data_IF_872087020125
#
_entry.id   IF_872087020125
#
_cell.length_a   1.000
_cell.length_b   1.000
_cell.length_c   1.000
_cell.angle_alpha   90.00
_cell.angle_beta   90.00
_cell.angle_gamma   90.00
#
_symmetry.space_group_name_H-M   'P 1'
#
loop_
_entity.id
_entity.type
_entity.pdbx_description
1 polymer ?
#
# COMPACT_ATOMS: atom_id res chain seq x y z
N UNK A 1 19.24 -30.17 -39.66
CA UNK A 1 17.98 -30.54 -39.07
C UNK A 1 17.90 -29.97 -37.35
N UNK A 2 18.55 -29.87 -36.67
CA UNK A 2 18.55 -29.40 -35.29
C UNK A 2 18.33 -27.53 -35.51
N UNK A 3 18.63 -26.78 -35.98
CA UNK A 3 18.22 -25.08 -36.22
C UNK A 3 16.91 -25.08 -36.65
N UNK A 4 16.38 -25.74 -37.24
CA UNK A 4 14.78 -25.37 -37.25
C UNK A 4 13.84 -25.83 -36.62
N UNK A 5 14.40 -26.43 -35.33
CA UNK A 5 13.40 -27.19 -33.96
C UNK A 5 13.43 -26.16 -32.90
N UNK A 6 14.90 -25.95 -33.28
CA UNK A 6 15.18 -24.78 -32.25
C UNK A 6 14.21 -22.95 -32.54
N UNK A 7 14.59 -22.71 -33.47
CA UNK A 7 13.74 -21.98 -34.09
C UNK A 7 12.33 -21.95 -34.11
N UNK A 8 11.84 -22.96 -34.43
CA UNK A 8 10.06 -23.96 -34.41
C UNK A 8 9.79 -23.29 -32.68
N UNK A 9 10.55 -23.68 -31.73
CA UNK A 9 10.58 -23.66 -30.22
C UNK A 9 10.39 -22.26 -30.06
N UNK A 10 11.90 -20.93 -29.86
CA UNK A 10 11.83 -20.09 -30.19
C UNK A 10 10.00 -19.14 -30.47
N UNK A 11 9.68 -19.61 -31.51
CA UNK A 11 9.09 -18.86 -32.46
C UNK A 11 7.70 -19.72 -31.72
N UNK A 12 7.23 -21.19 -30.79
CA UNK A 12 6.14 -21.00 -30.32
C UNK A 12 6.19 -20.81 -28.86
N UNK A 13 7.50 -19.91 -28.30
CA UNK A 13 7.69 -19.09 -27.24
C UNK A 13 7.05 -17.52 -27.01
N UNK A 14 7.37 -17.68 -28.38
CA UNK A 14 7.01 -15.69 -28.88
C UNK A 14 5.39 -16.38 -29.44
N UNK A 15 4.79 -17.53 -29.93
CA UNK A 15 3.32 -17.53 -30.43
C UNK A 15 2.87 -18.50 -29.23
N UNK A 16 3.26 -18.78 -27.98
CA UNK A 16 2.02 -18.59 -27.24
C UNK A 16 1.44 -17.18 -27.12
N UNK A 17 0.14 -17.24 -27.44
CA UNK A 17 -0.15 -15.73 -27.38
C UNK A 17 0.18 -15.19 -26.17
N UNK A 18 0.61 -14.33 -25.85
CA UNK A 18 0.61 -13.53 -25.08
C UNK A 18 -0.51 -12.72 -24.49
N UNK A 19 -1.26 -13.99 -23.82
CA UNK A 19 -3.07 -13.52 -23.51
C UNK A 19 -2.97 -12.31 -23.91
N UNK A 20 -3.91 -11.96 -24.61
CA UNK A 20 -4.37 -10.45 -24.27
C UNK A 20 -4.87 -10.17 -23.02
N UNK A 21 -4.27 -9.10 -22.93
CA UNK A 21 -4.67 -8.02 -21.27
C UNK A 21 -6.22 -8.03 -20.84
N UNK A 22 -7.02 -8.14 -22.26
CA UNK A 22 -8.59 -8.17 -22.02
C UNK A 22 -8.92 -9.11 -21.77
N UNK A 23 -8.48 -10.55 -22.27
CA UNK A 23 -8.52 -12.40 -21.73
C UNK A 23 -8.38 -12.09 -20.28
N UNK A 24 -7.05 -11.36 -19.40
CA UNK A 24 -6.62 -11.74 -18.25
C UNK A 24 -8.01 -11.04 -17.45
N UNK A 25 -8.29 -9.88 -17.78
CA UNK A 25 -9.14 -8.72 -17.38
C UNK A 25 -10.77 -9.74 -17.32
N UNK A 26 -10.81 -10.53 -18.28
CA UNK A 26 -12.12 -11.00 -18.50
C UNK A 26 -11.62 -12.57 -17.51
N UNK A 27 -10.74 -13.33 -17.27
CA UNK A 27 -10.77 -14.17 -16.29
C UNK A 27 -10.79 -13.83 -14.82
N UNK A 28 -10.15 -12.79 -14.93
CA UNK A 28 -9.97 -12.26 -13.40
C UNK A 28 -11.25 -11.79 -12.61
N UNK A 29 -11.92 -11.21 -13.48
CA UNK A 29 -13.71 -10.85 -13.33
C UNK A 29 -14.36 -12.34 -12.73
N UNK A 30 -14.50 -13.50 -13.33
CA UNK A 30 -14.87 -14.50 -13.55
C UNK A 30 -14.25 -15.50 -12.17
N UNK A 31 -13.08 -15.24 -11.98
CA UNK A 31 -12.30 -15.59 -10.65
C UNK A 31 -12.55 -14.90 -9.34
N UNK A 32 -12.70 -13.48 -9.56
CA UNK A 32 -13.13 -12.55 -8.38
C UNK A 32 -15.08 -13.14 -8.02
N UNK A 33 -15.60 -13.35 -8.79
CA UNK A 33 -17.31 -13.73 -8.69
C UNK A 33 -17.26 -15.34 -8.48
N UNK A 34 -16.39 -15.92 -8.42
CA UNK A 34 -16.33 -17.18 -8.00
C UNK A 34 -15.37 -17.31 -6.09
N UNK A 35 -15.04 -16.36 -5.79
CA UNK A 35 -14.09 -16.30 -5.09
C UNK A 35 -12.54 -17.21 -4.77
N UNK A 36 -12.22 -17.75 -6.36
CA UNK A 36 -11.43 -18.83 -6.75
C UNK A 36 -9.78 -17.49 -6.03
N UNK A 37 -9.17 -17.65 -5.15
CA UNK A 37 -7.88 -17.09 -4.39
C UNK A 37 -7.35 -17.54 -5.23
N UNK A 38 -6.59 -18.82 -5.31
CA UNK A 38 -5.87 -19.94 -5.93
C UNK A 38 -5.62 -19.43 -7.39
N UNK A 39 -6.91 -19.06 -8.22
CA UNK A 39 -7.11 -18.71 -9.65
C UNK A 39 -6.73 -17.35 -9.83
N UNK A 40 -7.02 -16.13 -8.71
CA UNK A 40 -6.68 -15.31 -8.69
C UNK A 40 -5.47 -14.63 -8.72
N UNK A 41 -4.70 -15.17 -7.65
CA UNK A 41 -3.11 -15.38 -7.42
C UNK A 41 -1.92 -15.47 -8.77
N UNK A 42 -2.78 -16.62 -9.62
CA UNK A 42 -2.18 -17.06 -10.80
C UNK A 42 -2.86 -16.18 -12.07
N UNK A 43 -3.45 -15.57 -12.24
CA UNK A 43 -4.22 -14.99 -13.05
C UNK A 43 -3.36 -13.65 -12.77
N UNK A 44 -2.81 -12.87 -11.65
CA UNK A 44 -2.56 -11.57 -10.92
C UNK A 44 -0.75 -12.21 -11.91
N UNK A 45 -0.32 -13.07 -11.30
CA UNK A 45 1.23 -13.79 -11.84
C UNK A 45 1.05 -13.35 -13.25
N UNK A 46 0.41 -13.89 -14.40
CA UNK A 46 0.08 -14.04 -15.60
C UNK A 46 0.42 -12.59 -16.28
N UNK A 47 -0.70 -11.77 -15.53
CA UNK A 47 -0.78 -10.34 -15.78
C UNK A 47 0.33 -9.44 -15.74
N UNK A 48 1.28 -9.56 -14.40
CA UNK A 48 2.86 -9.25 -13.80
C UNK A 48 3.30 -9.54 -15.00
N UNK A 49 3.60 -10.64 -15.39
CA UNK A 49 4.54 -11.41 -16.49
C UNK A 49 4.36 -10.65 -17.73
N UNK A 50 3.14 -10.26 -18.26
CA UNK A 50 2.18 -10.03 -19.37
C UNK A 50 3.07 -8.64 -19.49
N UNK A 51 3.30 -7.75 -17.89
CA UNK A 51 3.66 -6.23 -18.37
C UNK A 51 4.92 -6.09 -18.26
N UNK A 52 5.80 -7.06 -17.29
CA UNK A 52 7.32 -7.18 -17.43
C UNK A 52 7.82 -7.00 -19.27
N UNK A 53 6.91 -8.51 -19.99
CA UNK A 53 7.56 -8.62 -21.11
C UNK A 53 7.00 -7.23 -21.98
N UNK A 54 6.31 -6.56 -21.79
CA UNK A 54 5.19 -5.48 -22.06
C UNK A 54 6.27 -4.31 -22.25
N UNK A 55 7.01 -4.08 -21.36
CA UNK A 55 7.80 -2.91 -20.98
C UNK A 55 7.48 -2.32 -19.91
N UNK A 56 6.10 -2.81 -19.14
CA UNK A 56 5.70 -1.49 -18.00
C UNK A 56 5.98 -2.23 -16.48
N UNK A 57 7.39 -1.75 -16.24
CA UNK A 57 7.48 -2.33 -15.06
C UNK A 57 6.53 -2.21 -13.59
N UNK A 58 6.06 -1.35 -13.76
CA UNK A 58 4.82 -0.52 -12.85
C UNK A 58 4.33 -1.50 -12.53
N UNK A 59 3.09 -1.47 -13.34
CA UNK A 59 2.15 -2.61 -13.70
C UNK A 59 2.41 -4.35 -13.35
N UNK A 60 3.83 -4.30 -13.72
CA UNK A 60 4.44 -5.50 -13.48
C UNK A 60 4.58 -6.28 -11.97
N UNK A 61 5.08 -5.18 -11.48
CA UNK A 61 5.48 -5.04 -9.65
C UNK A 61 3.86 -4.83 -8.77
N UNK A 62 2.78 -3.98 -9.22
CA UNK A 62 1.43 -4.20 -8.97
C UNK A 62 0.86 -5.56 -9.13
N UNK A 63 0.88 -6.05 -10.04
CA UNK A 63 0.33 -7.27 -10.35
C UNK A 63 1.24 -8.78 -9.95
N UNK A 64 2.52 -8.43 -9.62
CA UNK A 64 3.29 -9.60 -9.12
C UNK A 64 3.14 -9.98 -7.45
N UNK A 65 3.17 -8.31 -6.73
CA UNK A 65 2.84 -8.40 -5.31
C UNK A 65 1.47 -8.55 -4.83
N UNK A 66 0.31 -8.33 -6.14
CA UNK A 66 -0.85 -8.55 -5.68
C UNK A 66 -1.35 -10.34 -5.62
N UNK A 67 -0.79 -10.78 -6.61
CA UNK A 67 -0.15 -12.24 -6.60
C UNK A 67 0.61 -12.92 -5.05
N UNK A 68 1.25 -12.31 -5.09
CA UNK A 68 2.45 -12.73 -3.83
C UNK A 68 1.42 -12.71 -2.44
N UNK A 69 0.59 -11.56 -2.28
CA UNK A 69 -0.24 -11.17 -1.48
C UNK A 69 -0.86 -11.95 -1.04
N UNK A 70 -1.84 -12.73 -1.98
CA UNK A 70 -2.80 -13.52 -2.06
C UNK A 70 -2.44 -14.89 -1.48
N UNK A 71 -1.41 -15.53 -2.10
CA UNK A 71 -1.19 -17.00 -1.88
C UNK A 71 -0.03 -16.89 -0.50
N UNK A 72 0.70 -15.93 -0.37
CA UNK A 72 0.79 -15.42 1.11
C UNK A 72 0.34 -15.55 2.31
N UNK A 73 -0.87 -14.75 2.00
CA UNK A 73 -1.67 -14.33 3.47
C UNK A 73 -2.33 -15.98 3.88
N UNK A 74 -2.44 -17.02 3.38
CA UNK A 74 -3.57 -17.89 3.47
C UNK A 74 -2.58 -19.28 2.85
N UNK A 75 -2.01 -20.16 3.98
CA UNK A 75 -1.77 -21.76 3.81
C UNK A 75 -2.70 -22.25 2.64
N UNK A 76 -3.85 -22.88 2.85
CA UNK A 76 -4.78 -23.28 2.16
C UNK A 76 -4.66 -22.77 0.59
N UNK A 77 -4.01 -21.58 0.07
CA UNK A 77 -4.14 -20.81 -1.18
C UNK A 77 -2.82 -21.28 -1.77
N UNK A 78 -1.49 -21.18 -0.76
CA UNK A 78 -0.69 -21.25 -0.76
C UNK A 78 0.19 -22.69 -1.30
N UNK A 79 -0.80 -23.48 -0.71
CA UNK A 79 -0.29 -25.09 -1.22
C UNK A 79 -0.84 -25.62 -2.69
N UNK A 80 -2.44 -24.62 -3.21
CA UNK A 80 -2.53 -24.82 -4.48
C UNK A 80 -1.83 -24.27 -5.59
N UNK A 81 -1.21 -23.16 -5.25
CA UNK A 81 -0.66 -22.30 -6.45
C UNK A 81 0.91 -23.02 -6.50
N UNK A 82 0.94 -23.24 -7.76
CA UNK A 82 2.16 -24.43 -8.08
C UNK A 82 3.78 -23.22 -6.90
N UNK A 83 4.47 -24.51 -6.71
CA UNK A 83 5.55 -23.85 -6.44
C UNK A 83 6.54 -22.95 -7.33
N UNK A 84 6.39 -23.39 -8.66
CA UNK A 84 7.53 -22.83 -9.81
C UNK A 84 6.93 -21.27 -9.78
N UNK A 85 5.47 -21.20 -9.58
CA UNK A 85 4.79 -19.67 -9.67
C UNK A 85 5.35 -18.85 -8.66
N UNK A 86 4.84 -19.32 -7.24
CA UNK A 86 5.30 -18.72 -5.95
C UNK A 86 7.09 -18.30 -6.49
N UNK A 87 7.68 -18.70 -6.32
CA UNK A 87 9.72 -19.19 -6.58
C UNK A 87 9.27 -17.78 -7.63
N UNK A 88 9.11 -17.97 -8.85
CA UNK A 88 9.15 -17.22 -9.72
C UNK A 88 8.48 -16.16 -9.88
N UNK A 89 7.58 -16.22 -9.14
CA UNK A 89 6.83 -14.78 -8.98
C UNK A 89 7.85 -13.65 -7.68
N UNK A 90 8.17 -14.22 -6.72
CA UNK A 90 9.06 -13.22 -5.92
C UNK A 90 10.52 -13.09 -6.60
N UNK A 91 10.89 -13.89 -7.87
CA UNK A 91 12.15 -13.86 -8.13
C UNK A 91 12.16 -12.46 -8.90
N UNK A 92 10.81 -12.36 -9.63
CA UNK A 92 10.29 -11.05 -10.29
C UNK A 92 9.62 -10.03 -9.67
N UNK A 93 10.07 -9.91 -8.16
CA UNK A 93 9.44 -8.86 -7.60
C UNK A 93 10.97 -8.58 -7.19
N UNK A 94 11.65 -9.45 -6.60
CA UNK A 94 12.93 -9.19 -6.36
C UNK A 94 14.31 -8.51 -7.63
N UNK A 95 13.87 -9.16 -9.13
CA UNK A 95 13.93 -8.00 -10.25
C UNK A 95 13.88 -6.67 -10.22
N UNK A 96 12.39 -6.38 -9.81
CA UNK A 96 11.43 -4.96 -10.07
C UNK A 96 12.26 -4.14 -8.61
N UNK A 97 12.26 -4.79 -7.88
CA UNK A 97 12.82 -3.60 -6.52
C UNK A 97 13.97 -2.98 -6.95
N UNK A 98 14.73 -3.10 -7.90
CA UNK A 98 16.00 -2.76 -7.78
C UNK A 98 15.78 -1.96 -9.27
N UNK A 99 14.61 -1.70 -9.98
CA UNK A 99 14.24 -1.20 -11.33
C UNK A 99 14.29 0.54 -10.25
N UNK A 100 14.38 1.12 -11.28
CA UNK A 100 14.10 2.91 -10.64
C UNK A 100 12.93 3.41 -10.97
N UNK A 101 12.08 2.47 -10.10
CA UNK A 101 10.37 2.46 -10.07
C UNK A 101 10.23 3.65 -8.88
N UNK A 102 9.10 4.42 -9.08
CA UNK A 102 9.00 5.42 -8.11
C UNK A 102 8.23 5.01 -6.49
N UNK A 103 7.64 3.73 -6.80
CA UNK A 103 7.22 3.45 -5.62
C UNK A 103 8.84 2.66 -5.12
N UNK A 104 9.78 2.66 -5.67
CA UNK A 104 11.01 2.32 -5.21
C UNK A 104 11.93 3.60 -4.67
N UNK A 105 11.70 4.33 -5.36
CA UNK A 105 12.66 5.77 -5.15
C UNK A 105 12.18 6.49 -4.12
N UNK A 106 10.76 6.41 -4.04
CA UNK A 106 10.03 7.22 -2.86
C UNK A 106 10.66 6.99 -1.46
N UNK A 107 10.39 5.43 -1.15
CA UNK A 107 10.72 4.56 -0.46
C UNK A 107 12.33 5.37 0.24
N UNK A 108 12.90 4.81 -0.32
CA UNK A 108 14.69 5.08 -0.44
C UNK A 108 14.81 7.02 0.32
N UNK A 109 14.22 7.42 -0.85
CA UNK A 109 14.09 9.14 -0.59
C UNK A 109 13.64 9.35 1.08
N UNK A 110 12.43 8.88 1.26
CA UNK A 110 11.91 8.86 2.36
C UNK A 110 12.88 8.88 3.80
N UNK A 111 13.19 7.20 3.87
CA UNK A 111 14.24 6.72 4.68
C UNK A 111 15.53 7.54 4.67
N UNK A 112 16.62 8.42 3.18
CA UNK A 112 17.69 9.28 3.81
C UNK A 112 16.89 10.59 4.31
N UNK A 113 16.22 10.91 4.32
CA UNK A 113 15.50 12.13 4.14
C UNK A 113 15.55 12.03 6.27
N UNK A 114 14.94 10.96 6.81
CA UNK A 114 14.40 11.07 7.57
C UNK A 114 15.86 10.37 8.83
N UNK A 115 16.75 9.86 7.94
CA UNK A 115 18.35 9.58 8.48
C UNK A 115 19.07 10.81 8.84
N UNK A 116 19.25 11.43 8.06
CA UNK A 116 20.18 12.49 7.63
C UNK A 116 19.26 14.25 8.37
N UNK A 117 18.14 14.23 8.17
CA UNK A 117 17.65 15.70 8.36
C UNK A 117 16.32 15.47 9.48
N UNK A 118 16.10 14.68 10.29
CA UNK A 118 15.11 14.66 10.96
C UNK A 118 15.55 13.66 12.48
N UNK A 119 15.12 14.76 13.23
CA UNK A 119 14.85 13.78 14.56
C UNK A 119 13.66 12.89 15.15
N UNK A 120 13.75 12.01 15.90
CA UNK A 120 12.85 11.10 16.15
C UNK A 120 11.40 11.62 16.07
N UNK A 121 11.03 12.65 16.72
CA UNK A 121 10.11 13.63 16.98
C UNK A 121 9.42 13.80 15.26
N UNK A 122 10.37 14.93 14.56
CA UNK A 122 9.94 14.94 13.65
C UNK A 122 9.72 14.24 12.38
N UNK A 123 10.48 12.95 12.25
CA UNK A 123 10.30 11.35 11.76
C UNK A 123 8.61 11.06 12.14
N UNK A 124 8.30 11.06 13.61
CA UNK A 124 7.25 10.92 13.71
C UNK A 124 5.47 11.55 13.35
N UNK A 125 6.10 12.38 13.36
CA UNK A 125 5.01 13.80 13.12
C UNK A 125 5.12 13.90 11.32
N UNK A 126 5.84 13.65 10.55
CA UNK A 126 6.18 13.25 9.13
C UNK A 126 5.16 11.91 9.18
N UNK A 127 4.84 11.13 9.53
CA UNK A 127 4.33 9.66 9.62
C UNK A 127 2.88 10.44 10.33
N UNK A 128 2.56 10.92 10.93
CA UNK A 128 1.94 11.60 11.68
C UNK A 128 0.50 12.15 10.54
N UNK A 129 1.02 13.25 9.80
CA UNK A 129 0.67 13.76 8.79
C UNK A 129 0.62 13.04 7.35
N UNK A 130 1.16 11.68 7.06
CA UNK A 130 0.68 10.86 5.89
C UNK A 130 -0.21 10.18 6.68
N UNK A 131 -0.90 9.86 7.92
CA UNK A 131 -2.03 8.93 8.87
C UNK A 131 -3.64 9.75 8.46
N UNK A 132 -2.96 11.17 8.63
CA UNK A 132 -3.85 12.37 8.39
C UNK A 132 -4.29 12.32 7.26
N UNK A 133 -3.77 12.32 6.28
CA UNK A 133 -4.33 12.01 4.31
C UNK A 133 -4.67 10.91 4.33
N UNK A 134 -4.65 9.99 4.47
CA UNK A 134 -5.50 8.24 4.49
C UNK A 134 -6.85 8.64 5.18
N UNK A 135 -7.26 9.59 6.28
CA UNK A 135 -8.48 9.14 6.73
C UNK A 135 -9.52 9.65 5.74
N UNK A 136 -9.12 9.71 4.54
CA UNK A 136 -11.02 9.83 4.23
C UNK A 136 -10.95 8.83 3.03
N UNK A 137 -9.78 8.25 2.92
CA UNK A 137 -9.75 7.19 2.24
C UNK A 137 -9.77 5.90 3.38
N UNK A 138 -9.71 6.05 4.40
CA UNK A 138 -10.00 4.62 5.84
C UNK A 138 -11.46 5.27 5.71
N UNK A 139 -12.00 5.94 5.83
CA UNK A 139 -13.63 6.26 6.09
C UNK A 139 -14.51 5.92 4.75
N UNK A 140 -13.89 6.30 3.90
CA UNK A 140 -14.64 5.21 2.92
C UNK A 140 -14.82 3.43 2.90
N UNK A 141 -13.65 3.11 2.89
CA UNK A 141 -13.03 1.60 3.00
C UNK A 141 -13.78 1.21 4.28
N UNK A 142 -14.06 1.78 5.13
CA UNK A 142 -14.94 1.52 6.24
C UNK A 142 -16.28 1.56 6.47
N UNK A 143 -17.05 1.60 5.03
CA UNK A 143 -18.12 1.14 4.60
C UNK A 143 -18.12 -0.22 4.54
N UNK A 144 -16.85 -0.70 4.03
CA UNK A 144 -17.18 -2.28 3.73
C UNK A 144 -17.35 -3.40 4.83
N UNK A 145 -18.10 -4.29 4.58
CA UNK A 145 -17.97 -5.32 5.67
C UNK A 145 -16.65 -5.81 5.95
N UNK A 146 -16.30 -5.37 7.33
CA UNK A 146 -15.05 -6.13 7.92
C UNK A 146 -13.89 -5.30 7.59
N UNK A 147 -13.52 -3.83 7.51
CA UNK A 147 -13.00 -3.00 7.36
C UNK A 147 -13.41 -1.61 8.04
N UNK A 148 -14.18 -2.04 8.95
CA UNK A 148 -14.38 -0.50 10.69
C UNK A 148 -13.41 0.08 10.87
N UNK A 149 -12.46 -0.83 10.95
CA UNK A 149 -11.37 -0.38 12.13
C UNK A 149 -10.45 0.86 10.80
N UNK A 150 -10.29 0.90 9.81
CA UNK A 150 -10.02 2.17 8.45
C UNK A 150 -10.70 3.50 8.94
N UNK A 151 -12.04 3.26 9.55
CA UNK A 151 -13.08 4.54 10.14
C UNK A 151 -12.25 4.89 11.47
N UNK A 152 -11.33 3.92 12.18
CA UNK A 152 -10.58 4.76 13.50
C UNK A 152 -9.70 5.79 13.42
N UNK A 153 -8.72 5.95 11.93
CA UNK A 153 -7.88 6.88 11.65
C UNK A 153 -7.88 8.01 12.28
N UNK A 154 -9.31 8.29 11.91
CA UNK A 154 -9.21 9.88 12.40
C UNK A 154 -9.39 10.10 13.36
N UNK A 155 -9.57 9.42 14.45
CA UNK A 155 -9.58 9.12 16.19
C UNK A 155 -8.60 9.14 16.26
N UNK A 156 -7.61 8.13 16.24
CA UNK A 156 -5.87 7.59 15.80
C UNK A 156 -5.14 9.34 16.03
N UNK A 157 -5.64 9.54 14.86
CA UNK A 157 -4.51 10.52 14.50
C UNK A 157 -4.59 11.66 15.69
N UNK A 158 -5.59 12.24 16.31
CA UNK A 158 -6.06 13.28 17.22
C UNK A 158 -5.61 12.65 18.63
N UNK A 159 -5.50 11.79 18.51
CA UNK A 159 -4.94 11.00 19.86
C UNK A 159 -3.25 11.08 19.52
N UNK A 160 -2.52 10.57 18.78
CA UNK A 160 -1.56 10.65 18.63
C UNK A 160 -1.15 12.26 18.73
N UNK A 161 -1.25 13.30 18.28
CA UNK A 161 -1.22 14.47 18.54
C UNK A 161 -1.06 14.80 19.71
N UNK A 162 -2.36 14.51 20.43
CA UNK A 162 -2.27 15.18 21.99
C UNK A 162 -1.17 14.67 22.71
N UNK A 163 -0.96 13.35 22.63
CA UNK A 163 -0.14 12.14 23.24
C UNK A 163 1.62 13.00 23.10
N UNK A 164 1.87 13.99 21.98
CA UNK A 164 3.01 14.50 22.02
C UNK A 164 3.25 15.79 23.24
N UNK A 165 1.77 15.94 23.62
CA UNK A 165 2.04 17.61 24.33
C UNK A 165 1.62 17.08 25.43
N UNK A 166 0.82 16.20 25.69
CA UNK A 166 0.41 15.93 27.37
C UNK A 166 -0.17 14.11 27.31
N UNK A 167 -0.52 14.15 28.78
CA UNK A 167 -1.08 12.55 28.80
C UNK A 167 -2.25 12.15 28.49
N UNK A 168 -2.57 11.35 27.86
CA UNK A 168 -3.43 10.72 26.93
C UNK A 168 -4.20 10.07 28.23
N UNK A 169 -5.44 9.65 28.33
CA UNK A 169 -6.34 8.56 29.34
C UNK A 169 -6.08 7.54 29.29
N UNK A 170 -6.67 6.14 30.34
CA UNK A 170 -6.23 4.58 29.92
C UNK A 170 -7.44 4.34 28.81
N UNK A 171 -8.31 5.06 29.11
CA UNK A 171 -9.29 4.62 27.55
C UNK A 171 -8.68 5.09 26.29
N UNK A 172 -8.39 6.15 26.54
CA UNK A 172 -7.81 6.50 25.04
C UNK A 172 -6.45 5.78 24.67
N UNK A 173 -5.61 5.55 25.60
CA UNK A 173 -4.35 4.52 25.22
C UNK A 173 -5.21 3.02 24.66
N UNK A 174 -5.82 2.69 25.15
CA UNK A 174 -6.56 1.38 24.99
C UNK A 174 -7.08 1.58 23.20
N UNK A 175 -7.96 2.34 23.28
CA UNK A 175 -8.38 2.92 21.93
C UNK A 175 -7.13 2.43 20.70
N UNK A 176 -6.06 3.24 20.98
CA UNK A 176 -5.06 2.92 19.89
C UNK A 176 -3.98 1.74 19.69
N UNK A 177 -4.12 1.03 21.17
CA UNK A 177 -3.75 -0.71 21.34
C UNK A 177 -4.98 -1.30 19.99
N UNK A 178 -6.21 -1.30 20.58
CA UNK A 178 -7.44 -1.82 19.67
C UNK A 178 -7.12 -1.70 18.67
N UNK A 179 -7.10 -0.38 18.17
CA UNK A 179 -7.20 0.12 16.47
C UNK A 179 -5.51 -0.35 16.19
N UNK A 180 -4.53 -0.49 16.78
CA UNK A 180 -3.53 -1.30 16.33
C UNK A 180 -3.70 -2.61 16.07
N UNK A 181 -4.27 -3.46 17.13
CA UNK A 181 -4.23 -4.91 17.06
C UNK A 181 -5.21 -5.16 15.79
N UNK A 182 -6.57 -4.68 15.62
CA UNK A 182 -7.22 -4.62 14.54
C UNK A 182 -6.88 -4.49 13.25
N UNK A 183 -6.07 -3.46 13.12
CA UNK A 183 -5.26 -3.22 11.73
C UNK A 183 -4.42 -4.54 11.37
N UNK A 184 -3.66 -5.10 12.12
CA UNK A 184 -3.02 -6.56 12.18
C UNK A 184 -4.09 -7.32 11.82
N UNK A 185 -4.87 -7.87 12.11
CA UNK A 185 -6.27 -8.72 12.12
C UNK A 185 -6.94 -8.49 10.90
N UNK A 186 -7.06 -7.64 10.25
CA UNK A 186 -7.72 -6.71 9.30
C UNK A 186 -6.95 -7.52 7.91
N UNK A 187 -5.33 -7.64 8.03
CA UNK A 187 -4.98 -8.14 6.89
C UNK A 187 -4.99 -9.60 6.27
N UNK A 188 -5.29 -10.66 7.84
CA UNK A 188 -6.11 -11.98 7.89
C UNK A 188 -7.10 -12.30 7.26
N UNK A 189 -8.10 -11.24 7.15
CA UNK A 189 -9.57 -11.50 7.26
C UNK A 189 -9.57 -11.73 5.57
N UNK A 190 -10.74 -12.19 5.25
CA UNK A 190 -10.71 -12.69 3.75
C UNK A 190 -11.47 -11.79 3.16
N UNK A 191 -12.31 -9.98 4.03
CA UNK A 191 -12.49 -9.42 3.36
C UNK A 191 -11.79 -8.45 2.76
N UNK A 192 -10.27 -8.47 2.95
CA UNK A 192 -9.20 -7.65 2.39
C UNK A 192 -8.78 -8.12 1.15
N UNK A 193 -8.80 -9.54 0.64
CA UNK A 193 -9.02 -10.20 -0.50
C UNK A 193 -9.77 -10.37 -1.00
N UNK A 194 -10.87 -9.63 -1.23
CA UNK A 194 -12.96 -9.40 -1.53
C UNK A 194 -12.93 -8.38 -2.86
N UNK A 195 -11.79 -8.23 -3.69
CA UNK A 195 -12.07 -7.48 -5.14
C UNK A 195 -13.40 -6.72 -5.29
N UNK A 196 -14.50 -7.86 -5.07
CA UNK A 196 -15.74 -7.73 -5.27
C UNK A 196 -16.04 -6.08 -4.90
N UNK A 197 -16.09 -6.30 -3.48
CA UNK A 197 -15.94 -5.16 -2.28
C UNK A 197 -15.26 -3.99 -2.89
N UNK A 198 -15.75 -2.78 -3.12
CA UNK A 198 -15.40 -1.55 -3.57
C UNK A 198 -16.64 -0.66 -2.80
N UNK A 199 -15.54 0.46 -2.42
CA UNK A 199 -16.43 1.97 -2.34
C UNK A 199 -15.98 3.05 -3.11
N UNK A 200 -17.16 4.16 -3.51
CA UNK A 200 -17.32 4.91 -4.39
C UNK A 200 -16.03 6.11 -4.18
N UNK A 201 -15.83 6.29 -4.96
CA UNK A 201 -14.67 7.27 -5.17
C UNK A 201 -15.23 8.70 -6.27
N UNK A 202 -15.82 10.06 -5.94
CA UNK A 202 -16.16 10.62 -6.49
C UNK A 202 -15.40 11.26 -7.75
N UNK A 203 -16.07 10.85 -9.28
CA UNK A 203 -14.78 11.26 -10.32
C UNK A 203 -13.93 10.61 -10.83
N UNK A 204 -13.78 9.32 -9.93
CA UNK A 204 -12.98 8.68 -10.30
C UNK A 204 -13.55 6.94 -10.29
N UNK A 205 -12.68 5.39 -10.75
CA UNK A 205 -13.46 4.55 -10.08
C UNK A 205 -13.57 4.18 -8.66
N UNK A 206 -14.40 3.14 -8.67
CA UNK A 206 -14.30 3.21 -7.42
C UNK A 206 -12.63 2.55 -6.42
N UNK A 207 -13.27 2.75 -5.37
CA UNK A 207 -11.48 2.09 -4.36
C UNK A 207 -11.32 0.44 -3.74
N UNK A 208 -10.63 0.13 -4.15
CA UNK A 208 -10.86 -1.44 -2.99
C UNK A 208 -10.24 -1.54 -1.71
N UNK A 209 -10.12 -2.32 -0.84
CA UNK A 209 -9.50 -2.35 0.08
C UNK A 209 -7.74 -2.89 -0.66
N UNK A 210 -7.73 -3.69 -1.24
CA UNK A 210 -6.71 -4.37 -1.62
C UNK A 210 -5.43 -3.05 -2.63
N UNK A 211 -6.34 -2.34 -2.81
CA UNK A 211 -5.82 -0.84 -3.42
C UNK A 211 -4.94 -0.08 -2.25
N UNK A 212 -4.47 -0.66 -1.11
CA UNK A 212 -3.98 -0.61 0.16
C UNK A 212 -2.57 -0.86 -0.45
N UNK A 213 -1.85 -0.76 -1.51
CA UNK A 213 -0.92 -1.49 -1.84
C UNK A 213 -0.61 -3.14 -1.74
N UNK A 214 -1.57 -3.95 -2.13
CA UNK A 214 -1.91 -5.28 -1.52
C UNK A 214 -1.60 -5.22 0.28
N UNK A 215 -1.07 -5.34 0.88
CA UNK A 215 -1.42 -5.33 2.46
C UNK A 215 -0.10 -4.65 3.23
N UNK A 216 0.48 -3.59 1.91
CA UNK A 216 1.70 -2.70 2.66
C UNK A 216 0.86 -1.95 3.40
N UNK A 217 -0.10 -0.40 3.00
CA UNK A 217 -0.45 0.23 3.68
C UNK A 217 -0.75 -0.27 5.40
N UNK A 218 -1.86 -1.51 5.21
CA UNK A 218 -2.24 -1.64 6.86
C UNK A 218 -1.05 -1.89 7.44
N UNK A 219 -0.21 -2.81 6.96
CA UNK A 219 1.44 -3.06 7.64
C UNK A 219 1.78 -1.81 8.47
N UNK A 220 1.94 -1.14 7.83
CA UNK A 220 2.83 0.23 7.73
C UNK A 220 1.83 0.89 8.78
N UNK A 221 0.90 1.23 8.78
CA UNK A 221 -0.39 1.55 10.16
C UNK A 221 -0.27 0.96 11.27
N UNK A 222 -0.22 -0.35 11.47
CA UNK A 222 0.24 -1.14 12.51
C UNK A 222 1.40 -1.04 12.74
N UNK A 223 2.46 -1.10 12.26
CA UNK A 223 4.02 -0.48 12.77
C UNK A 223 4.09 0.74 13.22
N UNK A 224 4.01 2.06 12.81
CA UNK A 224 3.46 3.52 13.30
C UNK A 224 2.67 3.64 13.73
N UNK A 225 1.71 2.37 14.13
CA UNK A 225 0.83 3.15 15.55
C UNK A 225 1.71 2.30 16.90
N UNK A 226 1.86 0.91 16.69
CA UNK A 226 2.43 0.20 17.53
C UNK A 226 3.82 1.19 17.94
N UNK A 227 4.70 1.62 16.86
CA UNK A 227 5.73 2.05 17.64
C UNK A 227 5.77 3.94 18.27
N UNK A 228 4.18 4.01 17.96
CA UNK A 228 4.18 4.99 18.84
C UNK A 228 3.18 4.65 20.26
N UNK A 229 2.24 3.68 20.48
CA UNK A 229 2.34 2.88 21.82
C UNK A 229 3.67 2.86 22.29
N UNK A 230 4.63 1.80 21.78
CA UNK A 230 5.66 1.73 22.43
C UNK A 230 6.63 3.44 22.90
N UNK A 231 6.26 4.05 22.09
CA UNK A 231 7.09 5.60 22.81
C UNK A 231 6.21 5.72 23.99
N UNK A 232 5.16 5.80 23.94
CA UNK A 232 4.05 5.68 25.48
C UNK A 232 4.30 5.08 26.40
N UNK A 233 5.05 4.10 26.49
CA UNK A 233 4.95 2.85 27.06
C UNK A 233 6.45 2.77 27.80
N UNK A 234 7.30 2.59 26.81
CA UNK A 234 8.78 2.33 26.95
C UNK A 234 9.77 3.41 26.84
N UNK A 235 9.52 4.45 26.24
CA UNK A 235 10.04 5.95 26.11
C UNK A 235 10.60 5.72 24.63
N UNK A 236 11.13 6.38 24.05
CA UNK A 236 12.08 6.86 22.94
C UNK A 236 13.53 5.56 22.90
N UNK A 237 13.95 5.44 23.82
CA UNK A 237 15.13 4.58 23.54
C UNK A 237 14.79 3.23 23.07
N UNK A 238 13.73 2.88 23.38
CA UNK A 238 13.16 1.95 22.84
C UNK A 238 11.96 2.06 21.73
N UNK A 239 11.64 2.61 21.42
CA UNK A 239 10.72 3.08 19.93
C UNK A 239 11.38 3.83 19.24
N UNK A 240 11.90 3.00 18.00
CA UNK A 240 12.31 4.28 16.89
C UNK A 240 11.42 4.38 16.41
N UNK A 241 11.32 5.81 15.86
CA UNK A 241 10.09 6.03 14.46
C UNK A 241 10.18 5.16 13.62
N UNK A 242 8.39 4.65 12.88
CA UNK A 242 8.11 4.05 11.48
C UNK A 242 8.60 5.15 10.30
N UNK A 243 9.49 5.13 9.24
CA UNK A 243 9.82 5.99 7.89
C UNK A 243 8.79 5.39 6.99
N UNK A 244 8.10 3.80 7.33
CA UNK A 244 7.59 3.44 5.82
C UNK A 244 5.90 3.83 5.71
N UNK A 245 5.68 3.60 6.34
CA UNK A 245 3.94 4.62 6.39
C UNK A 245 4.12 5.77 5.34
N UNK A 246 5.25 6.81 5.24
CA UNK A 246 5.30 8.01 5.15
C UNK A 246 4.77 7.98 3.13
N UNK A 247 5.02 7.21 2.56
CA UNK A 247 5.30 6.79 1.04
C UNK A 247 3.58 6.17 0.86
N UNK A 248 2.88 5.54 1.95
CA UNK A 248 1.85 5.01 1.66
C UNK A 248 0.52 5.94 1.52
N UNK A 249 0.11 6.70 1.47
CA UNK A 249 -0.69 8.02 0.80
C UNK A 249 -0.33 8.04 -0.92
N UNK A 250 0.78 7.41 -1.24
CA UNK A 250 0.87 7.73 -2.59
C UNK A 250 -0.41 6.34 -3.38
N UNK A 251 -0.70 5.39 -2.49
CA UNK A 251 -1.62 4.20 -3.31
C UNK A 251 -1.46 3.73 -4.43
N UNK A 252 -0.05 3.66 -5.04
CA UNK A 252 0.05 3.11 -6.66
C UNK A 252 -1.03 2.40 -7.15
N UNK A 253 -1.21 1.20 -6.31
CA UNK A 253 -2.10 0.43 -6.69
C UNK A 253 -3.46 0.44 -7.42
N UNK A 254 -4.30 1.51 -6.71
CA UNK A 254 -5.50 2.34 -6.88
C UNK A 254 -5.04 3.25 -8.79
N UNK A 255 -4.02 3.28 -8.88
CA UNK A 255 -3.78 4.33 -9.82
C UNK A 255 -3.16 3.30 -11.01
N UNK A 256 -2.58 2.78 -10.73
CA UNK A 256 -1.87 1.26 -12.03
C UNK A 256 -3.31 0.46 -12.30
N UNK A 257 -4.49 0.05 -11.48
CA UNK A 257 -5.75 -0.51 -11.66
C UNK A 257 -6.24 0.21 -12.63
N UNK A 258 -6.78 1.62 -11.91
CA UNK A 258 -7.86 2.02 -12.68
C UNK A 258 -7.62 3.08 -13.91
N UNK A 259 -6.27 3.30 -13.93
CA UNK A 259 -5.97 4.18 -14.86
C UNK A 259 -4.77 3.51 -16.17
N UNK A 260 -4.34 3.73 -17.30
CA UNK A 260 -3.62 3.80 -18.32
C UNK A 260 -2.67 3.88 -18.39
N UNK A 261 -2.34 5.12 -17.93
CA UNK A 261 -1.15 6.36 -17.58
C UNK A 261 0.35 5.93 -17.16
N UNK A 262 1.23 6.39 -17.09
CA UNK A 262 2.07 6.29 -16.39
C UNK A 262 1.90 6.56 -14.90
N UNK A 263 2.17 6.32 -14.02
CA UNK A 263 2.10 6.69 -12.48
C UNK A 263 2.86 8.52 -12.57
N UNK A 264 3.90 8.24 -12.74
CA UNK A 264 4.54 9.21 -12.73
C UNK A 264 4.03 10.60 -13.33
N UNK A 265 3.14 10.10 -14.23
CA UNK A 265 2.60 11.84 -15.11
C UNK A 265 0.77 11.76 -14.27
N UNK A 266 0.70 11.16 -13.20
CA UNK A 266 -0.39 11.56 -12.91
C UNK A 266 -0.74 12.22 -12.11
N UNK A 267 -1.54 13.80 -12.07
CA UNK A 267 -1.27 14.88 -11.31
C UNK A 267 -1.77 14.54 -9.78
N UNK A 268 -2.72 13.16 -9.36
CA UNK A 268 -2.67 13.51 -8.03
C UNK A 268 -1.07 12.56 -7.48
N UNK A 269 -0.32 11.44 -7.49
CA UNK A 269 0.82 11.23 -7.10
C UNK A 269 2.09 12.24 -7.50
N UNK A 270 1.85 13.19 -8.53
CA UNK A 270 2.96 14.68 -8.32
C UNK A 270 2.30 15.38 -7.07
N UNK A 271 1.41 15.57 -6.88
CA UNK A 271 0.86 16.67 -5.91
C UNK A 271 1.43 15.57 -4.39
N UNK A 272 0.83 14.48 -4.36
CA UNK A 272 1.55 13.49 -3.06
C UNK A 272 2.76 13.82 -2.63
N UNK A 273 3.81 13.20 -3.90
CA UNK A 273 4.97 13.59 -3.86
C UNK A 273 5.27 14.52 -3.19
N UNK A 274 4.85 15.95 -3.73
CA UNK A 274 5.05 17.59 -3.54
C UNK A 274 4.86 17.54 -1.94
N UNK A 275 3.58 16.92 -1.40
CA UNK A 275 3.43 16.82 -0.06
C UNK A 275 4.13 16.37 0.68
N UNK A 276 4.63 14.81 0.77
CA UNK A 276 5.64 14.15 1.11
C UNK A 276 7.17 15.18 1.53
N UNK A 277 7.25 15.61 -0.02
CA UNK A 277 8.71 16.66 0.77
C UNK A 277 8.25 17.72 1.22
N UNK A 278 7.53 18.46 1.03
CA UNK A 278 6.89 19.78 1.84
C UNK A 278 6.84 19.30 3.23
N UNK A 279 6.17 18.00 3.67
CA UNK A 279 6.02 17.79 5.27
C UNK A 279 7.41 17.51 5.86
N UNK A 280 8.32 17.38 4.83
CA UNK A 280 9.55 16.67 5.37
C UNK A 280 10.20 18.23 5.66
N UNK A 281 10.31 19.25 4.90
CA UNK A 281 10.46 20.56 4.84
C UNK A 281 10.26 21.46 6.32
N UNK A 282 8.63 21.07 6.45
CA UNK A 282 8.25 21.74 7.32
C UNK A 282 8.26 20.88 8.66
N UNK A 283 8.38 19.76 9.02
CA UNK A 283 8.18 19.44 10.25
C UNK A 283 9.88 19.50 10.96
N UNK A 284 11.02 19.99 9.70
CA UNK A 284 12.22 20.33 9.99
C UNK A 284 12.45 21.59 10.28
N UNK A 285 11.38 22.33 9.93
CA UNK A 285 11.89 23.93 10.27
C UNK A 285 11.21 24.49 12.10
N UNK A 286 11.04 25.25 12.56
CA UNK A 286 10.58 26.10 13.88
C UNK A 286 9.62 26.32 13.45
N UNK A 287 8.62 25.13 14.09
CA UNK A 287 7.13 25.22 14.04
C UNK A 287 6.38 25.22 15.01
N UNK A 288 5.38 25.81 15.32
CA UNK A 288 4.64 25.42 16.27
C UNK A 288 3.66 24.20 16.96
N UNK A 289 3.04 23.71 17.84
CA UNK A 289 1.51 22.54 18.04
C UNK A 289 0.94 23.37 17.29
N UNK A 290 0.18 24.49 17.31
CA UNK A 290 -0.80 24.94 16.76
C UNK A 290 -0.66 24.74 15.05
N UNK A 291 0.28 25.16 14.54
CA UNK A 291 0.78 24.65 13.12
C UNK A 291 0.57 23.41 12.88
N UNK A 292 0.98 22.53 13.68
CA UNK A 292 1.24 20.97 13.53
C UNK A 292 -0.51 20.81 13.35
N UNK A 293 -1.41 21.17 14.88
CA UNK A 293 -2.30 21.03 14.87
C UNK A 293 -3.79 21.10 13.76
N UNK A 294 -3.04 22.99 13.27
CA UNK A 294 -3.38 23.10 12.08
C UNK A 294 -3.65 22.25 10.86
N UNK A 295 -2.78 21.83 10.37
CA UNK A 295 -2.06 20.80 9.20
C UNK A 295 -2.57 19.79 8.92
N UNK A 296 -2.48 19.00 10.36
CA UNK A 296 -3.26 17.94 10.69
C UNK A 296 -4.94 17.88 10.44
N UNK A 297 -5.68 18.78 10.68
CA UNK A 297 -6.89 19.10 10.65
C UNK A 297 -7.08 19.19 9.50
N UNK A 298 -6.09 20.14 8.49
CA UNK A 298 -6.20 20.20 7.12
C UNK A 298 -6.31 18.94 6.42
N UNK A 299 -5.72 18.42 6.59
CA UNK A 299 -5.19 16.86 5.98
C UNK A 299 -6.15 15.91 6.30
N UNK A 300 -6.85 15.23 7.74
CA UNK A 300 -7.87 15.13 7.71
C UNK A 300 -9.21 15.34 6.70
N UNK A 301 -8.85 16.72 6.58
CA UNK A 301 -10.67 16.48 5.33
C UNK A 301 -9.85 16.32 4.14
N UNK A 302 -8.85 16.75 3.87
CA UNK A 302 -8.05 16.14 2.36
C UNK A 302 -8.70 14.80 1.90
N UNK A 303 -9.08 14.78 0.60
CA UNK A 303 -9.55 13.57 0.00
C UNK A 303 -8.34 13.32 -1.15
N UNK A 304 -7.23 12.57 -0.58
CA UNK A 304 -6.28 12.16 -1.57
C UNK A 304 -6.53 11.60 -3.19
N UNK A 305 -7.54 11.14 -3.17
CA UNK A 305 -8.65 10.92 -4.26
C UNK A 305 -9.01 11.39 -5.63
N UNK A 306 -9.29 12.33 -4.84
CA UNK A 306 -10.31 13.16 -5.60
C UNK A 306 -9.45 15.02 -6.29
#
# INVERSE_FOLDING_TARGET
MKSKLTNLLQLFRDVLPARNLEELEQRLAKAQESHDLAGLAKIYYDMGVHCMKGGDPNRAMMYLSRADSIFSSRDDVYEQVKESVREDCSDRIMQLEEEPLLTNQIPEQVQEQAEWLLDDIQTRLWGLLTMARLVQVGKRLAGLPGCEVLGDLGQAVDLILRSFQERISQEEFQFLMDTCDRLYELGDDECFSDMTSQAEVPGGAPIQVFDLNGLLVVTELNLYLDSHIRLLTEGPDNSEAETDLIPCALLPDYYLRTCKEDLSLLPQIQKEVERIQADCEFVRSKISWDDIARKVAEYKELDILV
#
